data_IF_085307975309
#
_entry.id   IF_085307975309
#
_cell.length_a   1.000
_cell.length_b   1.000
_cell.length_c   1.000
_cell.angle_alpha   90.00
_cell.angle_beta   90.00
_cell.angle_gamma   90.00
#
_symmetry.space_group_name_H-M   'P 1'
#
loop_
_entity.id
_entity.type
_entity.pdbx_description
1 polymer ?
#
# COMPACT_ATOMS: atom_id res chain seq x y z
N UNK A 1 -19.52 16.46 -10.56
CA UNK A 1 -19.08 16.50 -9.28
C UNK A 1 -17.51 15.78 -9.75
N UNK A 2 -16.44 16.52 -10.07
CA UNK A 2 -15.19 16.05 -10.75
C UNK A 2 -14.35 15.73 -9.29
N UNK A 3 -14.11 14.67 -9.83
CA UNK A 3 -13.22 13.79 -8.56
C UNK A 3 -11.90 14.17 -8.62
N UNK A 4 -11.69 14.90 -6.95
CA UNK A 4 -10.68 15.96 -6.90
C UNK A 4 -9.25 15.32 -7.22
N UNK A 5 -8.56 16.85 -7.36
CA UNK A 5 -6.80 16.97 -7.73
C UNK A 5 -6.25 15.73 -8.04
N UNK A 6 -5.56 15.44 -8.97
CA UNK A 6 -4.46 15.84 -9.40
C UNK A 6 -3.33 16.27 -8.82
N UNK A 7 -2.65 15.65 -8.06
CA UNK A 7 -1.50 16.01 -7.11
C UNK A 7 -0.71 17.11 -7.98
N UNK A 8 -0.15 18.09 -7.57
CA UNK A 8 0.55 18.80 -8.29
C UNK A 8 1.70 18.07 -8.58
N UNK A 9 2.27 17.96 -9.26
CA UNK A 9 3.01 16.62 -9.91
C UNK A 9 4.46 16.01 -9.14
N UNK A 10 4.99 17.29 -8.10
CA UNK A 10 6.49 17.20 -7.85
C UNK A 10 6.05 17.12 -5.91
N UNK A 11 4.40 17.17 -5.87
CA UNK A 11 4.46 17.45 -4.56
C UNK A 11 3.60 15.51 -3.83
N UNK A 12 4.09 15.15 -2.75
CA UNK A 12 3.58 14.40 -1.93
C UNK A 12 2.54 14.76 -0.83
N UNK A 13 1.42 14.77 -0.55
CA UNK A 13 0.39 14.93 0.55
C UNK A 13 0.12 13.69 1.24
N UNK A 14 0.18 13.77 2.62
CA UNK A 14 -0.49 13.47 4.04
C UNK A 14 -1.96 12.97 3.30
N UNK A 15 -2.13 11.93 3.56
CA UNK A 15 -3.64 10.99 2.67
C UNK A 15 -3.10 10.52 1.24
N UNK A 16 -2.41 10.44 0.86
CA UNK A 16 -1.53 10.49 -0.50
C UNK A 16 -1.19 8.56 -0.61
N UNK A 17 -1.75 7.72 -1.76
CA UNK A 17 -1.24 6.24 -2.21
C UNK A 17 0.38 6.89 -1.93
N UNK A 18 1.35 5.50 -1.50
CA UNK A 18 2.35 4.92 -2.15
C UNK A 18 2.72 3.57 -1.94
N UNK A 19 3.49 3.04 -2.50
CA UNK A 19 3.65 1.86 -2.26
C UNK A 19 5.19 1.91 -2.01
N UNK A 20 5.28 0.55 -1.24
CA UNK A 20 6.88 0.27 -0.81
C UNK A 20 7.35 -1.06 -0.73
N UNK A 21 8.37 -1.80 -0.02
CA UNK A 21 8.98 -2.84 0.05
C UNK A 21 8.70 -3.12 1.21
N UNK A 22 8.03 -4.62 2.04
CA UNK A 22 7.64 -4.84 2.93
C UNK A 22 8.28 -6.16 2.73
N UNK A 23 8.75 -6.89 4.19
CA UNK A 23 8.44 -8.09 4.66
C UNK A 23 7.67 -8.51 5.09
N UNK A 24 6.91 -9.78 4.96
CA UNK A 24 6.20 -10.61 6.11
C UNK A 24 6.58 -12.45 5.68
N UNK A 25 7.31 -12.56 7.31
CA UNK A 25 8.10 -13.65 7.19
C UNK A 25 9.07 -14.03 6.63
N UNK A 26 9.46 -14.52 5.95
CA UNK A 26 10.86 -14.33 4.92
C UNK A 26 10.36 -14.28 3.29
N UNK A 27 9.51 -13.51 2.87
CA UNK A 27 9.00 -12.89 1.65
C UNK A 27 9.06 -11.51 2.09
N UNK A 28 9.71 -11.14 0.55
CA UNK A 28 9.09 -9.81 0.44
C UNK A 28 7.87 -9.29 -0.60
N UNK A 29 7.36 -8.75 -0.44
CA UNK A 29 6.09 -7.75 -0.96
C UNK A 29 6.11 -6.59 -1.16
N UNK A 30 5.44 -6.16 -2.35
CA UNK A 30 4.65 -4.88 -2.36
C UNK A 30 3.51 -4.39 -1.48
N UNK A 31 3.35 -3.78 -0.36
CA UNK A 31 2.70 -3.07 1.09
C UNK A 31 1.73 -1.68 -0.50
N UNK A 32 0.60 -2.12 -0.28
CA UNK A 32 0.23 -0.36 -0.63
C UNK A 32 -0.38 0.29 0.52
N UNK A 33 -0.28 1.69 0.76
CA UNK A 33 -0.15 2.12 2.13
C UNK A 33 -0.56 3.40 1.60
N UNK A 34 -1.99 4.33 2.73
CA UNK A 34 -2.35 5.56 3.12
C UNK A 34 -1.41 6.19 3.95
N UNK A 35 -0.45 7.31 3.79
CA UNK A 35 -0.21 8.31 4.16
C UNK A 35 -1.16 8.39 5.23
N UNK A 36 -0.27 8.68 6.28
CA UNK A 36 -0.70 8.91 7.48
C UNK A 36 0.13 10.20 8.14
N UNK A 37 1.70 10.27 8.23
CA UNK A 37 2.61 11.44 8.18
C UNK A 37 3.97 11.12 7.70
N UNK A 38 4.14 12.62 7.18
CA UNK A 38 5.84 12.73 6.59
C UNK A 38 6.12 13.89 7.34
N UNK A 39 7.63 12.93 7.26
CA UNK A 39 8.61 13.99 7.60
C UNK A 39 9.89 14.07 7.41
N UNK A 40 10.50 15.18 6.90
CA UNK A 40 12.19 15.58 6.55
C UNK A 40 12.98 15.78 7.83
N UNK A 41 13.91 15.25 7.96
CA UNK A 41 14.62 15.60 9.29
C UNK A 41 14.16 15.59 10.02
N UNK A 42 13.43 14.56 10.66
CA UNK A 42 12.73 15.22 12.26
C UNK A 42 11.83 15.89 12.01
N UNK A 43 10.69 16.79 11.39
CA UNK A 43 9.97 17.73 10.92
C UNK A 43 9.05 17.46 10.20
N UNK A 44 8.32 17.14 11.04
CA UNK A 44 6.70 16.96 10.31
C UNK A 44 5.57 17.38 9.33
N UNK A 45 5.53 16.99 7.84
CA UNK A 45 5.51 17.93 7.24
C UNK A 45 3.70 17.76 6.69
N UNK A 46 3.09 18.05 6.69
CA UNK A 46 1.69 17.87 5.33
C UNK A 46 1.98 17.73 4.06
N UNK A 47 3.46 18.25 3.59
CA UNK A 47 3.13 17.88 2.26
C UNK A 47 5.28 17.91 1.96
N UNK A 48 5.84 16.96 1.16
CA UNK A 48 6.68 16.89 0.45
C UNK A 48 7.01 17.04 -0.80
N UNK A 49 7.70 17.53 -1.50
CA UNK A 49 8.37 17.61 -2.71
C UNK A 49 8.99 16.01 -3.15
N UNK A 50 8.34 14.93 -3.98
CA UNK A 50 8.80 13.96 -4.61
C UNK A 50 9.79 13.89 -5.06
N UNK A 51 10.57 14.86 -5.17
CA UNK A 51 11.71 14.54 -5.74
C UNK A 51 12.98 14.59 -4.25
N UNK A 52 12.63 15.63 -3.28
CA UNK A 52 13.76 15.49 -2.25
C UNK A 52 13.46 14.41 -1.73
N UNK A 53 11.86 13.81 -1.37
CA UNK A 53 11.65 12.21 -0.91
C UNK A 53 11.77 11.02 -1.77
N UNK A 54 11.95 11.16 -2.73
CA UNK A 54 12.82 9.75 -3.24
C UNK A 54 14.30 10.12 -3.66
N UNK A 55 14.96 10.98 -3.39
CA UNK A 55 16.54 11.05 -3.25
C UNK A 55 16.68 10.48 -2.12
N UNK A 56 18.09 9.60 -2.82
CA UNK A 56 18.42 8.77 -2.17
C UNK A 56 19.36 9.04 -0.58
N UNK A 57 19.43 10.43 -1.09
CA UNK A 57 20.58 10.90 0.68
C UNK A 57 19.44 11.56 1.25
N UNK A 58 17.86 11.48 1.19
CA UNK A 58 16.88 12.45 1.90
C UNK A 58 16.73 11.29 3.13
N UNK A 59 16.56 12.11 4.14
CA UNK A 59 16.45 11.92 5.22
C UNK A 59 14.47 11.65 5.18
N UNK A 60 14.18 11.76 4.53
CA UNK A 60 12.53 11.84 4.44
C UNK A 60 12.62 10.59 4.94
N UNK A 61 11.01 10.25 5.63
CA UNK A 61 10.59 9.13 6.21
C UNK A 61 8.71 9.49 6.17
N UNK A 62 8.19 8.47 4.89
CA UNK A 62 6.61 8.14 5.13
C UNK A 62 6.31 7.24 6.02
N UNK A 63 5.09 7.49 6.81
CA UNK A 63 4.21 6.53 7.82
C UNK A 63 2.93 6.62 7.48
N UNK A 64 2.52 5.41 6.78
CA UNK A 64 1.18 5.09 6.35
C UNK A 64 0.26 3.29 6.99
N UNK A 65 -0.84 3.03 6.52
CA UNK A 65 -1.52 2.75 6.96
C UNK A 65 -1.59 1.46 5.87
N UNK A 66 -1.11 -0.09 6.37
CA UNK A 66 -1.50 -0.70 4.86
C UNK A 66 -2.60 -1.28 4.95
N UNK A 67 -2.94 -1.19 3.58
CA UNK A 67 -4.41 -1.51 3.46
C UNK A 67 -4.71 -2.81 2.52
N UNK A 68 -6.24 -3.00 3.16
CA UNK A 68 -6.45 -4.74 2.93
C UNK A 68 -6.85 -4.51 1.07
N UNK A 69 -6.30 -5.57 -0.08
CA UNK A 69 -6.61 -5.22 -0.99
C UNK A 69 -6.51 -6.41 -1.80
N UNK A 70 -8.21 -6.28 -2.92
CA UNK A 70 -8.73 -7.70 -3.52
C UNK A 70 -8.22 -7.73 -4.85
N UNK A 71 -7.89 -8.71 -5.53
CA UNK A 71 -7.47 -8.50 -6.86
C UNK A 71 -9.13 -8.94 -7.68
N UNK A 72 -8.90 -8.27 -9.14
CA UNK A 72 -10.38 -8.58 -9.72
C UNK A 72 -10.21 -9.92 -10.24
N UNK A 73 -11.06 -10.62 -10.19
CA UNK A 73 -11.92 -11.76 -11.08
C UNK A 73 -11.68 -11.28 -12.23
N UNK A 74 -10.91 -11.69 -13.42
CA UNK A 74 -10.88 -11.79 -14.66
C UNK A 74 -10.99 -12.91 -15.76
N UNK A 75 -11.88 -12.56 -16.23
CA UNK A 75 -11.72 -13.00 -17.40
C UNK A 75 -10.66 -12.98 -18.27
N UNK A 76 -10.03 -14.11 -19.20
CA UNK A 76 -8.87 -14.36 -19.89
C UNK A 76 -8.15 -13.08 -20.58
N UNK A 77 -8.93 -11.88 -20.96
CA UNK A 77 -8.26 -10.85 -21.59
C UNK A 77 -8.66 -9.54 -21.28
N UNK A 78 -8.65 -9.54 -19.47
CA UNK A 78 -8.83 -8.35 -19.13
C UNK A 78 -7.86 -8.30 -18.16
N UNK A 79 -7.22 -6.66 -18.34
CA UNK A 79 -5.98 -5.79 -17.69
C UNK A 79 -6.23 -6.36 -16.15
N UNK A 80 -5.67 -7.58 -15.07
CA UNK A 80 -5.77 -7.63 -13.34
C UNK A 80 -5.95 -6.54 -12.58
N UNK A 81 -6.49 -6.12 -11.94
CA UNK A 81 -6.64 -5.06 -10.85
C UNK A 81 -6.83 -5.66 -9.34
N UNK A 82 -5.69 -4.60 -8.91
CA UNK A 82 -6.25 -4.44 -7.06
C UNK A 82 -7.47 -3.32 -6.57
N UNK A 83 -8.24 -3.78 -6.09
CA UNK A 83 -8.96 -2.93 -5.63
C UNK A 83 -9.20 -2.82 -4.05
N UNK A 84 -9.17 -1.52 -3.65
CA UNK A 84 -9.09 -1.41 -2.27
C UNK A 84 -10.22 -1.36 -1.54
N UNK A 85 -10.72 -2.56 -0.59
CA UNK A 85 -11.89 -3.09 -0.11
C UNK A 85 -12.61 -2.16 1.16
N UNK A 86 -11.80 -1.14 1.50
CA UNK A 86 -12.27 0.25 2.26
C UNK A 86 -11.62 -0.27 3.53
N UNK A 87 -11.18 -1.81 3.70
CA UNK A 87 -10.39 -2.40 4.93
C UNK A 87 -8.54 -1.55 5.39
N UNK A 88 -8.24 -2.44 6.73
CA UNK A 88 -7.00 -1.94 6.44
C UNK A 88 -6.23 -3.55 7.16
N UNK A 89 -4.90 -3.90 6.55
CA UNK A 89 -4.21 -4.61 7.10
C UNK A 89 -4.43 -4.80 8.82
N UNK A 90 -4.64 -5.40 10.04
CA UNK A 90 -4.59 -5.69 10.77
C UNK A 90 -3.12 -7.00 11.46
N UNK A 91 -2.67 -6.51 12.83
CA UNK A 91 -1.90 -7.26 13.05
C UNK A 91 -2.24 -7.72 14.86
N UNK A 92 -2.10 -8.38 15.64
CA UNK A 92 -1.98 -9.07 16.78
C UNK A 92 -1.98 -7.72 17.78
N UNK A 93 -2.43 -7.07 18.55
CA UNK A 93 -1.22 -6.40 19.71
C UNK A 93 -1.81 -6.35 20.99
N UNK A 94 -0.81 -7.20 21.86
CA UNK A 94 -0.95 -7.61 23.34
C UNK A 94 -1.41 -6.05 24.05
N UNK A 95 -2.29 -5.49 24.87
CA UNK A 95 -2.10 -4.86 25.59
C UNK A 95 -1.48 -5.02 26.84
N UNK A 96 -0.89 -3.99 27.20
CA UNK A 96 0.62 -4.15 28.27
C UNK A 96 -0.42 -4.63 29.54
N UNK A 97 -0.06 -5.50 30.07
CA UNK A 97 -0.85 -5.67 31.65
C UNK A 97 -1.78 -6.57 31.65
N UNK A 98 -2.22 -7.21 30.61
CA UNK A 98 -3.20 -8.30 30.34
C UNK A 98 -3.12 -9.62 29.17
N UNK A 99 -3.46 -10.31 29.23
CA UNK A 99 -2.90 -12.00 28.30
C UNK A 99 -4.05 -11.45 27.12
N UNK A 100 -4.51 -10.17 27.30
CA UNK A 100 -5.86 -9.86 26.06
C UNK A 100 -5.11 -9.76 25.02
N UNK A 101 -5.45 -9.61 24.01
CA UNK A 101 -4.74 -8.70 22.47
C UNK A 101 -6.26 -8.36 21.58
N UNK A 102 -5.52 -7.30 20.89
CA UNK A 102 -6.67 -6.87 20.31
C UNK A 102 -5.95 -6.49 18.53
N UNK A 103 -6.83 -6.57 17.84
CA UNK A 103 -6.47 -6.40 16.85
C UNK A 103 -6.28 -4.49 16.20
N UNK A 104 -5.09 -4.77 15.38
CA UNK A 104 -4.97 -3.26 15.11
C UNK A 104 -4.36 -3.01 13.77
N UNK A 105 -4.61 -2.23 13.24
CA UNK A 105 -4.39 -1.86 12.03
C UNK A 105 -2.45 -1.42 11.84
N UNK A 106 -1.63 -2.25 11.02
CA UNK A 106 -0.46 -2.08 10.47
C UNK A 106 -0.30 -0.81 10.35
N UNK A 107 0.80 0.07 11.25
CA UNK A 107 1.09 1.19 10.47
C UNK A 107 2.73 1.22 10.26
N UNK A 108 3.42 1.50 9.12
CA UNK A 108 4.60 1.15 8.66
C UNK A 108 5.21 2.55 8.41
N UNK A 109 6.52 3.10 8.83
CA UNK A 109 7.80 4.05 8.72
C UNK A 109 8.54 3.60 7.44
N UNK A 110 8.50 4.29 6.34
CA UNK A 110 9.43 4.11 5.54
C UNK A 110 10.35 5.03 5.31
N UNK A 111 11.49 4.69 4.65
CA UNK A 111 12.41 5.88 4.40
C UNK A 111 11.68 6.36 2.74
N UNK A 112 11.88 7.82 2.30
CA UNK A 112 11.13 8.34 1.36
C UNK A 112 12.32 7.78 -0.02
N UNK A 113 13.19 7.39 -0.27
CA UNK A 113 13.72 7.12 -1.06
C UNK A 113 12.59 5.35 -1.87
N UNK A 114 12.74 4.60 -0.54
CA UNK A 114 11.90 3.65 -0.92
C UNK A 114 9.88 3.32 -1.47
N UNK A 115 9.44 4.66 -1.25
CA UNK A 115 8.18 5.36 -1.28
C UNK A 115 8.13 5.80 -2.81
N UNK A 116 7.10 5.01 -3.57
CA UNK A 116 6.84 5.23 -4.70
C UNK A 116 5.03 5.68 -4.93
N UNK A 117 4.64 7.10 -4.90
CA UNK A 117 3.43 7.40 -5.12
C UNK A 117 2.83 7.07 -6.05
N UNK A 118 1.68 6.83 -5.66
CA UNK A 118 0.86 6.10 -6.81
C UNK A 118 -0.62 7.17 -6.98
N UNK A 119 -1.03 7.24 -8.15
CA UNK A 119 -2.33 7.87 -8.06
C UNK A 119 -3.47 6.79 -8.49
N UNK A 120 -4.15 6.06 -7.42
CA UNK A 120 -5.51 5.54 -7.71
C UNK A 120 -6.26 5.66 -8.94
N UNK A 121 -6.74 4.98 -9.51
CA UNK A 121 -8.10 5.35 -10.33
C UNK A 121 -9.24 5.09 -9.35
N UNK A 122 -10.27 6.28 -9.66
CA UNK A 122 -11.10 6.01 -8.65
C UNK A 122 -12.21 4.60 -9.59
N UNK A 123 -13.15 4.19 -8.95
CA UNK A 123 -13.97 3.38 -9.26
C UNK A 123 -15.33 3.01 -8.55
N UNK A 124 -16.37 3.00 -9.93
CA UNK A 124 -17.38 2.90 -9.17
C UNK A 124 -18.07 1.16 -8.83
N UNK A 125 -18.12 0.80 -7.61
CA UNK A 125 -18.41 -0.99 -7.45
C UNK A 125 -19.75 -1.08 -8.52
N UNK A 126 -20.99 -0.39 -8.38
CA UNK A 126 -21.85 -0.67 -8.93
C UNK A 126 -22.29 -0.87 -10.06
N UNK A 127 -20.53 -0.49 -11.13
CA UNK A 127 -21.21 -0.23 -12.95
C UNK A 127 -20.42 -1.33 -13.03
N UNK A 128 -19.86 -2.70 -12.11
CA UNK A 128 -18.76 -3.54 -12.40
C UNK A 128 -19.36 -4.77 -12.40
N UNK A 129 -19.15 -5.79 -13.33
CA UNK A 129 -20.47 -6.30 -13.45
C UNK A 129 -18.98 -8.09 -13.12
N UNK A 130 -17.29 -7.62 -12.97
CA UNK A 130 -16.21 -8.71 -12.83
C UNK A 130 -16.09 -8.66 -11.36
N UNK A 131 -17.00 -7.78 -10.43
CA UNK A 131 -16.74 -7.19 -8.72
C UNK A 131 -17.96 -8.20 -7.77
N UNK A 132 -17.03 -8.89 -7.29
CA UNK A 132 -18.16 -9.75 -6.49
C UNK A 132 -18.52 -8.87 -5.21
N UNK A 133 -19.68 -8.31 -4.84
CA UNK A 133 -20.20 -7.26 -3.74
C UNK A 133 -19.52 -7.96 -2.26
N UNK A 134 -19.54 -9.42 -2.17
CA UNK A 134 -19.68 -10.30 -1.18
C UNK A 134 -18.10 -10.39 -0.80
N UNK A 135 -17.25 -9.99 -2.16
CA UNK A 135 -15.57 -9.90 -1.53
C UNK A 135 -15.77 -8.93 -0.37
N UNK A 136 -16.37 -8.17 -0.61
CA UNK A 136 -15.82 -6.46 0.13
C UNK A 136 -16.14 -6.52 1.70
N UNK A 137 -15.85 -6.90 2.48
CA UNK A 137 -16.03 -6.95 3.62
C UNK A 137 -16.39 -5.78 4.46
N UNK A 138 -15.46 -4.55 4.54
CA UNK A 138 -15.91 -3.78 4.80
C UNK A 138 -16.05 -1.92 3.77
N UNK A 139 -16.30 -2.41 2.60
CA UNK A 139 -17.21 -1.19 1.82
C UNK A 139 -19.02 -1.54 1.98
N UNK A 140 -19.07 -1.42 3.42
CA UNK A 140 -20.92 -1.23 3.62
C UNK A 140 -21.64 0.01 3.54
N UNK A 141 -21.84 -0.11 1.65
CA UNK A 141 -22.66 0.70 1.15
C UNK A 141 -21.90 1.44 0.12
N UNK A 142 -21.06 1.41 0.09
CA UNK A 142 -20.16 2.64 -0.63
C UNK A 142 -19.82 2.54 -2.23
N UNK A 143 -20.78 3.77 -3.11
CA UNK A 143 -20.75 3.27 -4.30
C UNK A 143 -19.43 3.10 -4.84
N UNK A 144 -18.24 3.34 -4.36
CA UNK A 144 -16.86 3.87 -5.62
C UNK A 144 -15.51 3.86 -4.45
N UNK A 145 -15.00 3.22 -4.60
CA UNK A 145 -13.44 3.00 -4.37
C UNK A 145 -12.48 3.07 -5.30
N UNK A 146 -11.27 2.64 -4.82
CA UNK A 146 -10.01 3.28 -6.09
C UNK A 146 -9.73 1.78 -6.45
N UNK A 147 -8.96 1.43 -7.58
CA UNK A 147 -8.13 0.46 -8.33
C UNK A 147 -6.51 0.84 -8.22
N UNK A 148 -6.13 -0.20 -8.27
CA UNK A 148 -4.47 -0.06 -9.02
C UNK A 148 -3.97 -1.45 -10.38
N UNK A 149 -3.84 -0.67 -10.94
CA UNK A 149 -3.61 -1.60 -12.47
C UNK A 149 -2.47 -2.54 -11.89
N UNK A 150 -2.32 -3.93 -12.44
CA UNK A 150 -1.39 -4.85 -11.65
C UNK A 150 0.29 -4.34 -12.23
N UNK A 151 0.22 -3.75 -13.46
CA UNK A 151 1.33 -3.48 -14.45
C UNK A 151 2.20 -2.30 -14.24
N UNK A 152 1.14 -1.03 -12.90
CA UNK A 152 1.41 0.03 -12.38
C UNK A 152 2.46 -0.79 -10.67
N UNK A 153 1.40 -1.72 -10.13
CA UNK A 153 2.22 -2.25 -8.80
C UNK A 153 3.50 -3.03 -9.54
N UNK A 154 3.46 -3.42 -10.74
CA UNK A 154 4.62 -4.03 -10.77
C UNK A 154 5.98 -3.19 -12.06
N UNK A 155 5.49 -2.52 -12.04
CA UNK A 155 6.71 -1.26 -12.50
C UNK A 155 7.23 -0.51 -11.16
N UNK A 156 6.37 -0.64 -10.00
CA UNK A 156 6.54 0.17 -9.19
C UNK A 156 7.36 -1.04 -8.30
N UNK A 157 7.00 -2.02 -8.00
CA UNK A 157 8.02 -3.05 -7.45
C UNK A 157 9.41 -3.31 -7.90
N UNK A 158 9.88 -3.18 -9.36
CA UNK A 158 10.76 -3.21 -9.88
C UNK A 158 11.69 -2.05 -9.94
N UNK A 159 10.90 -1.15 -9.86
CA UNK A 159 11.45 0.33 -9.42
C UNK A 159 11.84 0.31 -7.72
N UNK A 160 11.12 0.21 -6.96
CA UNK A 160 11.66 -0.38 -5.30
C UNK A 160 12.98 -0.87 -5.82
N UNK A 161 13.10 -2.20 -5.85
CA UNK A 161 13.52 -2.98 -5.77
C UNK A 161 15.04 -2.42 -6.65
N UNK A 162 15.03 -1.99 -7.54
CA UNK A 162 16.27 -1.05 -7.79
C UNK A 162 17.40 -0.16 -6.99
N UNK A 163 15.94 0.74 -6.66
CA UNK A 163 16.48 1.69 -4.83
C UNK A 163 16.81 0.97 -4.68
N UNK A 164 16.69 -0.16 -3.79
CA UNK A 164 17.10 -1.25 -2.43
C UNK A 164 18.39 -1.47 -2.94
N UNK A 165 18.22 -2.35 -4.04
CA UNK A 165 19.68 -2.90 -4.13
C UNK A 165 20.94 -1.65 -4.38
N UNK A 166 20.55 -0.56 -4.92
CA UNK A 166 21.31 1.19 -5.39
C UNK A 166 22.07 1.18 -4.07
N UNK A 167 21.09 1.05 -3.00
CA UNK A 167 21.14 1.66 -1.25
C UNK A 167 22.09 0.60 -0.69
N UNK A 168 22.40 -0.87 -0.82
CA UNK A 168 22.56 -1.45 -0.15
C UNK A 168 22.00 -2.30 0.94
N UNK A 169 21.17 -1.84 0.65
CA UNK A 169 19.95 -2.08 1.93
C UNK A 169 19.92 -3.75 2.61
N UNK A 170 20.45 -3.79 3.86
CA UNK A 170 20.15 -5.35 4.08
C UNK A 170 18.55 -5.40 4.45
N UNK A 171 17.45 -6.98 4.52
CA UNK A 171 16.79 -7.36 4.45
C UNK A 171 16.31 -7.04 6.08
N UNK A 172 17.41 -7.27 7.00
CA UNK A 172 16.63 -6.76 8.17
C UNK A 172 16.51 -5.14 8.38
N UNK A 173 16.67 -4.12 7.30
CA UNK A 173 16.61 -2.58 7.54
C UNK A 173 15.14 -2.70 6.99
N UNK A 174 14.53 -3.97 6.22
CA UNK A 174 13.21 -3.52 5.56
C UNK A 174 12.09 -3.88 6.41
N UNK A 175 10.62 -2.83 6.62
CA UNK A 175 9.93 -2.86 7.65
C UNK A 175 9.26 -4.40 7.31
N UNK A 176 8.97 -5.69 9.04
CA UNK A 176 8.65 -6.31 8.80
C UNK A 176 6.88 -6.28 9.84
N UNK A 177 6.19 -7.08 8.85
CA UNK A 177 4.73 -7.31 8.66
C UNK A 177 4.27 -8.28 9.41
N UNK A 178 3.56 -8.53 10.08
CA UNK A 178 2.52 -10.14 10.90
C UNK A 178 1.27 -9.93 10.99
N UNK A 179 0.60 -9.98 9.79
CA UNK A 179 -0.88 -10.11 9.62
C UNK A 179 -1.38 -10.72 10.09
N UNK A 180 -2.71 -10.97 11.15
CA UNK A 180 -3.81 -11.06 11.76
C UNK A 180 -4.05 -12.22 10.76
N UNK A 181 -4.73 -11.85 9.55
CA UNK A 181 -5.16 -12.59 8.58
C UNK A 181 -4.17 -13.24 7.03
N UNK A 182 -3.50 -13.49 7.75
CA UNK A 182 -2.08 -14.35 5.96
C UNK A 182 -3.22 -14.29 4.66
N UNK A 183 -4.40 -13.83 4.31
CA UNK A 183 -5.14 -13.74 3.46
C UNK A 183 -5.08 -12.50 2.85
N UNK A 184 -4.94 -11.14 3.73
CA UNK A 184 -4.97 -9.92 3.88
C UNK A 184 -3.64 -9.46 3.17
N UNK A 185 -2.48 -10.16 3.00
CA UNK A 185 -1.06 -9.60 2.91
C UNK A 185 -0.55 -10.92 2.74
N UNK A 186 0.92 -10.91 2.55
CA UNK A 186 0.70 -10.43 1.01
C UNK A 186 -0.70 -10.17 -0.27
N UNK A 187 -0.56 -9.45 -0.73
CA UNK A 187 -1.49 -9.62 -1.99
C UNK A 187 -1.11 -10.90 -2.49
N UNK A 188 -2.67 -11.53 -2.98
CA UNK A 188 -2.67 -12.90 -3.76
C UNK A 188 -3.50 -12.42 -4.93
N UNK A 189 -3.15 -12.87 -6.27
CA UNK A 189 -3.95 -13.09 -7.34
C UNK A 189 -5.02 -14.18 -7.15
N UNK A 190 -5.78 -14.21 -7.98
CA UNK A 190 -7.20 -15.21 -8.03
C UNK A 190 -6.37 -16.81 -8.12
N UNK A 191 -5.26 -16.51 -9.14
CA UNK A 191 -4.65 -17.91 -9.03
C UNK A 191 -3.91 -18.21 -7.99
N UNK A 192 -4.05 -17.71 -6.99
CA UNK A 192 -3.01 -18.24 -5.58
C UNK A 192 -1.42 -17.88 -5.59
N UNK A 193 -1.25 -17.18 -6.62
CA UNK A 193 0.33 -16.78 -6.66
C UNK A 193 0.57 -15.36 -6.19
N UNK A 194 1.53 -15.09 -5.45
CA UNK A 194 2.30 -13.47 -5.01
C UNK A 194 3.24 -13.75 -5.88
N UNK A 195 2.74 -12.60 -6.94
CA UNK A 195 3.59 -12.28 -7.40
C UNK A 195 4.59 -10.85 -7.88
N UNK A 196 4.59 -10.12 -6.41
CA UNK A 196 5.57 -8.87 -6.10
C UNK A 196 6.33 -9.50 -4.76
N UNK A 197 7.60 -10.07 -5.81
CA UNK A 197 9.02 -10.28 -5.58
C UNK A 197 10.01 -9.51 -6.21
#
# INVERSE_FOLDING_TARGET
MSAGHITDRNLFLVRDIFLTILRSGHNLSIGVLRSTSASLNGVSRASLNVTIMTSLRSNAKITGQLLSLVPTDTSLDAAQMFLWDGGYVTARSVIQGTSDSTARVIVVTVPGPLVEPVNPEPTFLRLREDINSDAFSQVNGGQSTWQIPRDAMQAACDLIWAKTTQMKLSLRSIASVTPLDAKSFPYKFSDGKSHFL
#
